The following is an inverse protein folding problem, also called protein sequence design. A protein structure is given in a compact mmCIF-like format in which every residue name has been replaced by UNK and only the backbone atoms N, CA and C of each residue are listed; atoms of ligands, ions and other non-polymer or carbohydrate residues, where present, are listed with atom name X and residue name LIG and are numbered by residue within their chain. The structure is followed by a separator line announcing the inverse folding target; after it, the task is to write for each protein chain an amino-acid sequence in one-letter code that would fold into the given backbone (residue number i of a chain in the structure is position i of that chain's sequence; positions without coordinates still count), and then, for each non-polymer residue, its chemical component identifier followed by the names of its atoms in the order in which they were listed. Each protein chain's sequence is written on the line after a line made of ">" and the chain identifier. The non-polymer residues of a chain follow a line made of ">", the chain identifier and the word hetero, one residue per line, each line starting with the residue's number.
data_IF_581356121296
#
_entry.id   IF_581356121296
#
_cell.length_a   1.000
_cell.length_b   1.000
_cell.length_c   1.000
_cell.angle_alpha   90.00
_cell.angle_beta   90.00
_cell.angle_gamma   90.00
#
_symmetry.space_group_name_H-M   'P 1'
#
loop_
_entity.id
_entity.type
_entity.pdbx_description
1 polymer ?
#
# COMPACT_ATOMS: atom_id res chain seq x y z
N UNK A 1 33.28 45.10 -20.01
CA UNK A 1 32.94 43.91 -19.37
C UNK A 1 32.59 43.94 -17.76
N UNK A 2 31.81 44.13 -17.47
CA UNK A 2 31.73 44.56 -16.06
C UNK A 2 31.70 43.51 -14.71
N UNK A 3 32.99 43.61 -14.28
CA UNK A 3 33.07 41.86 -12.95
C UNK A 3 32.22 42.24 -12.69
N UNK A 4 31.58 40.70 -11.79
CA UNK A 4 30.51 40.54 -10.94
C UNK A 4 31.11 41.49 -9.40
N UNK A 5 30.28 42.04 -8.85
CA UNK A 5 30.64 42.41 -7.61
C UNK A 5 31.11 41.44 -6.53
N UNK A 6 31.42 41.65 -5.66
CA UNK A 6 31.97 40.68 -4.37
C UNK A 6 30.40 40.25 -3.92
N UNK A 7 28.89 40.89 -4.08
CA UNK A 7 27.87 41.03 -3.11
C UNK A 7 27.34 39.93 -4.40
N UNK A 8 27.44 40.57 -5.76
CA UNK A 8 26.69 39.34 -6.68
C UNK A 8 27.33 38.11 -6.35
N UNK A 9 28.75 37.55 -6.54
CA UNK A 9 28.87 35.95 -6.29
C UNK A 9 28.62 35.36 -4.96
N UNK A 10 28.40 36.31 -3.97
CA UNK A 10 28.02 35.98 -2.86
C UNK A 10 26.51 35.64 -2.85
N UNK A 11 25.22 36.36 -3.60
CA UNK A 11 24.10 36.19 -4.01
C UNK A 11 23.80 35.08 -4.60
N UNK A 12 24.74 34.81 -5.72
CA UNK A 12 24.58 33.29 -6.55
C UNK A 12 25.24 32.63 -5.58
N UNK A 13 26.07 32.62 -5.17
CA UNK A 13 26.48 31.49 -3.85
C UNK A 13 25.52 30.63 -2.95
N UNK A 14 24.75 31.81 -2.30
CA UNK A 14 23.82 31.41 -1.57
C UNK A 14 22.21 30.83 -2.63
N UNK A 15 21.94 31.25 -3.39
CA UNK A 15 20.76 30.74 -4.40
C UNK A 15 21.09 29.23 -4.86
N UNK A 16 22.73 29.16 -5.04
CA UNK A 16 23.12 27.52 -5.45
C UNK A 16 22.88 27.06 -4.48
N UNK A 17 23.12 27.31 -2.80
CA UNK A 17 23.16 26.54 -1.91
C UNK A 17 21.47 26.21 -1.26
N UNK A 18 21.34 26.90 -1.68
CA UNK A 18 19.60 27.33 -1.56
C UNK A 18 18.36 26.10 -2.42
N UNK A 19 19.15 26.08 -3.77
CA UNK A 19 18.30 25.45 -4.93
C UNK A 19 19.44 23.81 -4.50
N UNK A 20 20.54 23.90 -4.24
CA UNK A 20 21.03 22.02 -3.88
C UNK A 20 20.52 21.51 -2.57
N UNK A 21 20.05 22.59 -1.49
CA UNK A 21 19.38 21.89 -0.56
C UNK A 21 18.34 21.35 -0.68
N UNK A 22 17.12 22.30 -1.19
CA UNK A 22 15.91 21.79 -1.96
C UNK A 22 15.88 20.44 -3.15
N UNK A 23 17.14 20.38 -3.86
CA UNK A 23 17.10 19.32 -4.31
C UNK A 23 17.43 17.60 -3.65
N UNK A 24 18.41 18.08 -2.86
CA UNK A 24 18.85 17.16 -2.26
C UNK A 24 17.62 16.30 -1.09
N UNK A 25 16.63 17.34 -1.23
CA UNK A 25 15.47 17.11 -0.28
C UNK A 25 14.75 16.29 -1.04
N UNK A 26 14.66 16.45 -2.54
CA UNK A 26 13.70 15.47 -3.05
C UNK A 26 14.11 14.07 -3.55
N UNK A 27 15.26 13.89 -4.09
CA UNK A 27 16.30 13.13 -3.95
C UNK A 27 15.78 12.36 -2.65
N UNK A 28 16.48 12.33 -1.73
CA UNK A 28 15.81 11.52 -0.53
C UNK A 28 14.37 10.81 -0.47
N UNK A 29 13.30 11.58 -1.00
CA UNK A 29 12.04 11.71 -1.25
C UNK A 29 11.97 10.50 -2.07
N UNK A 30 12.42 10.66 -3.36
CA UNK A 30 12.71 9.60 -4.60
C UNK A 30 13.17 8.38 -3.97
N UNK A 31 13.94 8.15 -3.45
CA UNK A 31 14.29 7.21 -2.62
C UNK A 31 13.66 6.16 -1.99
N UNK A 32 12.44 6.66 -0.98
CA UNK A 32 12.28 6.61 0.19
C UNK A 32 10.84 5.40 -0.61
N UNK A 33 10.26 6.06 -1.68
CA UNK A 33 9.09 5.90 -2.81
C UNK A 33 9.13 4.54 -3.07
N UNK A 34 7.76 3.53 -2.56
CA UNK A 34 7.74 2.39 -2.90
C UNK A 34 7.70 1.98 -4.13
N UNK A 35 8.55 0.47 -4.40
CA UNK A 35 8.84 0.84 -6.01
C UNK A 35 7.84 0.11 -6.89
N UNK A 36 6.77 -0.52 -6.61
CA UNK A 36 5.40 -0.80 -6.70
C UNK A 36 4.81 0.55 -7.79
N UNK A 37 4.98 1.72 -6.78
CA UNK A 37 4.62 3.53 -6.88
C UNK A 37 5.22 3.89 -7.90
N UNK A 38 6.22 3.62 -7.56
CA UNK A 38 7.24 3.95 -9.01
C UNK A 38 7.21 3.41 -10.24
N UNK A 39 7.22 2.36 -10.43
CA UNK A 39 6.73 1.35 -11.60
C UNK A 39 5.69 2.01 -12.10
N UNK A 40 4.37 1.78 -11.49
CA UNK A 40 3.21 2.01 -11.66
C UNK A 40 2.69 3.70 -12.29
N UNK A 41 3.47 4.71 -11.64
CA UNK A 41 3.49 6.23 -12.50
C UNK A 41 4.49 6.54 -13.30
N UNK A 42 5.83 5.72 -13.72
CA UNK A 42 6.38 5.53 -14.57
C UNK A 42 5.67 5.14 -16.27
N UNK A 43 5.11 4.10 -15.84
CA UNK A 43 4.58 3.31 -17.19
C UNK A 43 3.44 4.49 -17.39
N UNK A 44 2.46 4.90 -16.23
CA UNK A 44 1.51 6.03 -17.02
C UNK A 44 1.98 7.65 -17.61
N UNK A 45 3.10 7.74 -16.71
CA UNK A 45 3.91 9.32 -17.24
C UNK A 45 4.31 8.31 -18.89
N UNK A 46 4.49 7.62 -19.20
CA UNK A 46 5.39 7.37 -20.40
C UNK A 46 4.15 7.50 -20.87
N UNK A 47 3.04 6.65 -21.31
CA UNK A 47 1.74 7.12 -22.33
C UNK A 47 1.68 8.52 -21.93
N UNK A 48 1.66 9.53 -21.27
CA UNK A 48 1.30 10.60 -21.58
C UNK A 48 2.53 11.79 -22.52
N UNK A 49 3.82 11.16 -22.15
CA UNK A 49 4.33 11.60 -23.39
C UNK A 49 4.28 11.06 -24.11
N UNK A 50 4.38 9.76 -24.73
CA UNK A 50 4.05 9.39 -26.13
C UNK A 50 2.58 9.89 -26.80
N UNK A 51 1.90 10.14 -26.19
CA UNK A 51 0.74 10.71 -26.63
C UNK A 51 0.88 12.10 -27.00
N UNK A 52 1.97 12.69 -26.17
CA UNK A 52 2.06 14.16 -26.30
C UNK A 52 2.76 14.38 -27.74
N UNK A 53 3.41 13.81 -27.90
CA UNK A 53 4.58 13.70 -29.01
C UNK A 53 3.73 13.22 -30.08
N UNK A 54 2.76 12.38 -30.42
CA UNK A 54 2.20 11.86 -31.04
C UNK A 54 1.01 12.74 -31.51
N UNK A 55 0.73 13.89 -31.05
CA UNK A 55 -0.29 15.24 -31.48
C UNK A 55 0.65 15.90 -32.71
N UNK A 56 0.00 16.20 -33.48
CA UNK A 56 0.20 17.24 -34.72
C UNK A 56 1.24 18.43 -34.12
N UNK A 57 1.92 18.69 -34.74
CA UNK A 57 2.87 20.23 -33.97
C UNK A 57 3.85 19.57 -33.11
N UNK A 58 3.43 18.43 -32.17
CA UNK A 58 4.54 18.32 -30.78
C UNK A 58 5.62 17.44 -31.06
N UNK A 59 5.68 16.78 -31.98
CA UNK A 59 7.06 15.51 -32.52
C UNK A 59 8.26 16.36 -31.60
N UNK A 60 8.36 17.40 -31.73
CA UNK A 60 10.03 18.46 -30.92
C UNK A 60 10.07 19.04 -30.08
N UNK A 61 8.59 19.22 -29.71
CA UNK A 61 8.53 20.07 -28.40
C UNK A 61 8.58 18.75 -26.81
N UNK A 62 8.86 20.03 -25.62
CA UNK A 62 9.26 19.08 -24.60
C UNK A 62 7.91 18.70 -23.89
N UNK A 63 7.65 18.05 -23.67
CA UNK A 63 6.54 17.14 -22.76
C UNK A 63 6.25 17.73 -21.54
N UNK A 64 6.29 19.12 -21.98
CA UNK A 64 5.48 20.03 -20.60
C UNK A 64 4.32 19.92 -20.08
N UNK A 65 3.68 19.42 -18.96
CA UNK A 65 2.84 19.05 -17.79
C UNK A 65 1.98 20.50 -18.00
N UNK A 66 0.81 20.75 -18.34
CA UNK A 66 0.12 21.97 -17.88
C UNK A 66 -1.30 20.93 -17.83
N UNK A 67 -2.02 22.03 -17.29
CA UNK A 67 -3.85 22.19 -16.88
C UNK A 67 -4.75 21.23 -18.47
N UNK A 68 -4.46 21.82 -18.85
CA UNK A 68 -5.19 21.64 -20.28
C UNK A 68 -4.41 20.53 -21.03
N UNK A 69 -3.30 20.43 -21.53
CA UNK A 69 -2.43 18.64 -22.04
C UNK A 69 -2.78 17.83 -21.13
N UNK A 70 -2.54 17.94 -19.22
CA UNK A 70 -3.31 16.87 -18.79
C UNK A 70 -4.87 16.73 -18.69
N UNK A 71 -5.80 17.43 -18.71
CA UNK A 71 -7.46 17.42 -19.02
C UNK A 71 -7.66 16.62 -20.53
N UNK A 72 -6.82 17.06 -21.08
CA UNK A 72 -7.16 16.75 -22.71
C UNK A 72 -6.36 15.14 -22.91
N UNK A 73 -5.38 14.52 -22.42
CA UNK A 73 -5.00 13.25 -22.68
C UNK A 73 -5.72 12.73 -21.56
N UNK A 74 -6.47 12.49 -20.34
CA UNK A 74 -7.16 12.36 -19.59
C UNK A 74 -8.72 12.12 -20.23
N UNK A 75 -9.40 13.14 -20.73
CA UNK A 75 -10.55 12.67 -21.62
C UNK A 75 -10.27 12.17 -22.81
N UNK A 76 -9.16 12.19 -23.55
CA UNK A 76 -9.19 11.31 -25.05
C UNK A 76 -8.68 9.78 -24.63
N UNK A 77 -7.70 9.97 -24.18
CA UNK A 77 -6.87 8.58 -24.21
C UNK A 77 -7.36 7.62 -22.49
N UNK A 78 -7.80 8.06 -21.83
CA UNK A 78 -7.97 7.47 -20.46
C UNK A 78 -9.18 7.26 -20.17
N UNK A 79 -10.58 8.33 -20.08
CA UNK A 79 -11.78 7.85 -19.86
C UNK A 79 -12.22 6.58 -21.37
N UNK A 80 -13.08 6.21 -21.06
CA UNK A 80 -14.08 5.09 -22.23
C UNK A 80 -13.12 3.79 -22.27
N UNK A 81 -11.77 3.89 -21.86
CA UNK A 81 -10.82 3.11 -22.38
C UNK A 81 -11.34 1.56 -21.47
N UNK A 82 -11.07 0.60 -22.15
CA UNK A 82 -11.66 -0.74 -21.70
C UNK A 82 -10.22 -1.25 -20.41
N UNK A 83 -10.46 -1.73 -19.72
CA UNK A 83 -9.57 -2.37 -18.70
C UNK A 83 -8.77 -3.25 -19.77
N UNK A 84 -7.34 -3.53 -19.13
CA UNK A 84 -6.75 -5.07 -19.51
C UNK A 84 -7.20 -5.88 -19.22
N UNK A 85 -7.33 -6.86 -19.99
CA UNK A 85 -7.43 -8.22 -20.05
C UNK A 85 -6.70 -8.55 -18.61
N UNK A 86 -6.98 -9.52 -17.35
CA UNK A 86 -6.76 -10.20 -16.27
C UNK A 86 -6.73 -11.55 -17.00
N UNK A 87 -5.17 -11.50 -17.23
CA UNK A 87 -4.81 -13.30 -17.46
C UNK A 87 -5.13 -13.49 -15.88
N UNK A 88 -6.11 -14.86 -15.93
CA UNK A 88 -6.02 -15.36 -14.54
C UNK A 88 -4.68 -16.48 -14.58
N UNK A 89 -4.40 -15.95 -13.33
CA UNK A 89 -2.94 -17.04 -13.47
C UNK A 89 -3.36 -18.46 -12.19
N UNK A 90 -4.57 -18.34 -11.26
CA UNK A 90 -5.04 -19.66 -10.61
C UNK A 90 -6.08 -20.52 -11.16
N UNK A 91 -6.54 -20.34 -12.25
CA UNK A 91 -7.76 -21.59 -12.76
C UNK A 91 -7.52 -21.70 -13.86
N UNK A 92 -6.96 -23.54 -13.84
CA UNK A 92 -6.33 -24.00 -15.03
C UNK A 92 -7.53 -24.10 -16.88
N UNK A 93 -7.72 -22.90 -16.89
CA UNK A 93 -8.70 -22.94 -18.54
C UNK A 93 -8.58 -21.29 -19.20
N UNK A 94 -7.57 -21.39 -19.85
CA UNK A 94 -6.51 -20.19 -20.84
C UNK A 94 -7.78 -20.03 -21.75
N UNK A 95 -8.54 -19.32 -21.09
CA UNK A 95 -9.45 -17.84 -21.40
C UNK A 95 -8.73 -16.64 -21.24
N UNK A 96 -8.22 -16.11 -22.58
CA UNK A 96 -8.36 -14.45 -22.18
C UNK A 96 -9.96 -13.53 -22.16
N UNK A 97 -10.22 -14.30 -22.09
CA UNK A 97 -11.63 -13.03 -21.91
C UNK A 97 -11.00 -11.71 -21.95
N UNK A 98 -11.64 -11.14 -23.16
CA UNK A 98 -11.48 -9.49 -23.39
C UNK A 98 -12.58 -8.76 -22.37
N UNK A 99 -11.49 -8.11 -21.57
CA UNK A 99 -12.41 -7.21 -20.85
C UNK A 99 -13.58 -6.08 -20.99
N UNK A 100 -14.70 -6.26 -21.10
CA UNK A 100 -15.66 -5.08 -21.11
C UNK A 100 -16.15 -4.18 -20.74
N UNK A 101 -15.24 -4.22 -18.82
CA UNK A 101 -15.26 -3.33 -18.21
C UNK A 101 -14.32 -2.04 -18.52
N UNK A 102 -15.04 -0.83 -18.80
CA UNK A 102 -14.27 0.23 -18.27
C UNK A 102 -13.53 0.92 -17.50
N UNK A 103 -12.19 1.93 -17.91
CA UNK A 103 -11.58 1.94 -17.03
C UNK A 103 -12.31 2.42 -15.80
N UNK A 104 -12.26 2.45 -14.33
CA UNK A 104 -13.47 3.22 -13.26
C UNK A 104 -12.24 4.52 -12.71
N UNK A 105 -13.03 5.36 -11.75
CA UNK A 105 -12.44 6.47 -11.36
C UNK A 105 -11.11 5.99 -11.11
N UNK A 106 -10.56 5.11 -9.81
CA UNK A 106 -9.58 4.97 -9.19
C UNK A 106 -8.13 5.08 -10.03
N UNK A 107 -8.61 4.34 -11.20
CA UNK A 107 -7.41 4.40 -12.11
C UNK A 107 -6.85 5.72 -12.90
N UNK A 108 -8.23 6.29 -13.51
CA UNK A 108 -8.13 7.75 -14.06
C UNK A 108 -7.49 8.87 -12.85
N UNK A 109 -7.61 8.34 -11.53
CA UNK A 109 -7.10 9.30 -10.41
C UNK A 109 -5.49 8.60 -10.38
N UNK A 110 -5.02 7.50 -10.61
CA UNK A 110 -3.96 7.28 -10.46
C UNK A 110 -3.18 7.62 -11.50
N UNK A 111 -3.87 8.21 -12.97
CA UNK A 111 -2.97 8.67 -14.13
C UNK A 111 -3.12 10.38 -13.71
N UNK A 112 -3.60 10.77 -13.26
CA UNK A 112 -3.60 12.43 -12.64
C UNK A 112 -2.68 12.29 -11.75
N UNK A 113 -2.54 11.67 -10.87
CA UNK A 113 -1.35 11.83 -9.66
C UNK A 113 -0.20 11.53 -10.57
N UNK A 114 0.30 10.54 -11.55
CA UNK A 114 0.96 10.07 -12.10
C UNK A 114 1.59 11.19 -12.72
N UNK A 115 1.28 11.52 -13.59
CA UNK A 115 1.25 13.27 -14.49
C UNK A 115 1.32 14.32 -13.69
N UNK A 116 1.00 14.47 -12.34
CA UNK A 116 1.04 15.76 -11.43
C UNK A 116 2.44 15.18 -11.18
N UNK A 117 3.18 14.15 -10.43
CA UNK A 117 4.58 13.52 -10.32
C UNK A 117 5.31 13.99 -11.14
N UNK A 118 5.01 13.52 -12.32
CA UNK A 118 5.53 14.04 -13.42
C UNK A 118 6.16 15.62 -13.88
N UNK A 119 4.90 16.73 -13.32
CA UNK A 119 4.84 17.98 -13.58
C UNK A 119 6.09 18.29 -12.56
N UNK A 120 5.38 17.48 -10.63
CA UNK A 120 7.07 18.04 -10.00
C UNK A 120 8.12 17.83 -10.53
N UNK A 121 8.81 16.66 -11.23
CA UNK A 121 9.62 16.55 -12.05
C UNK A 121 10.07 17.44 -12.70
N UNK A 122 9.04 17.61 -14.00
CA UNK A 122 9.67 19.09 -14.52
C UNK A 122 10.04 20.34 -13.94
N UNK A 123 9.21 21.05 -13.02
CA UNK A 123 9.67 21.71 -11.99
C UNK A 123 10.60 21.47 -10.94
N UNK A 124 10.97 20.89 -10.72
CA UNK A 124 12.47 20.62 -9.78
C UNK A 124 13.43 20.61 -10.39
N UNK A 125 13.35 20.10 -12.16
CA UNK A 125 14.72 20.32 -13.39
C UNK A 125 14.20 21.52 -13.95
N UNK A 126 13.70 22.39 -13.08
CA UNK A 126 13.53 23.96 -13.83
C UNK A 126 13.05 24.07 -15.39
N UNK A 127 12.59 22.61 -16.11
CA UNK A 127 12.12 22.88 -17.35
C UNK A 127 10.67 23.52 -17.36
N UNK A 128 9.79 23.38 -16.37
CA UNK A 128 8.13 23.69 -16.57
C UNK A 128 8.07 25.04 -15.36
N UNK A 129 7.36 26.06 -16.25
CA UNK A 129 7.23 27.14 -15.59
C UNK A 129 5.71 27.47 -15.38
N UNK A 130 4.87 25.64 -16.15
CA UNK A 130 3.05 26.23 -15.93
C UNK A 130 2.78 26.25 -14.34
N UNK A 131 1.57 26.93 -14.03
CA UNK A 131 0.54 26.66 -12.72
C UNK A 131 0.64 24.93 -12.89
N UNK A 132 0.19 24.69 -11.19
CA UNK A 132 -0.27 23.46 -11.66
C UNK A 132 -1.06 23.06 -11.82
N UNK A 133 -1.02 21.58 -12.23
CA UNK A 133 -1.97 21.30 -13.67
C UNK A 133 -2.95 20.35 -12.71
N UNK A 134 -3.31 20.44 -11.72
CA UNK A 134 -4.34 19.94 -11.14
C UNK A 134 -5.31 21.04 -10.74
N UNK A 135 -5.48 21.76 -11.19
CA UNK A 135 -6.63 22.86 -11.10
C UNK A 135 -8.19 22.51 -11.26
N UNK A 136 -8.93 23.53 -10.88
CA UNK A 136 -10.28 23.45 -11.08
C UNK A 136 -10.75 22.63 -12.22
N UNK A 137 -10.49 22.68 -13.44
CA UNK A 137 -10.85 22.06 -14.86
C UNK A 137 -10.29 20.58 -14.66
N UNK A 138 -9.13 19.70 -13.95
CA UNK A 138 -8.83 18.36 -13.71
C UNK A 138 -9.96 17.85 -12.30
N UNK A 139 -10.34 18.80 -11.46
CA UNK A 139 -10.93 18.53 -10.03
C UNK A 139 -12.23 18.19 -10.77
N UNK A 140 -12.92 19.05 -11.81
CA UNK A 140 -14.05 18.83 -12.01
C UNK A 140 -13.93 17.48 -12.52
N UNK A 141 -13.28 17.51 -13.74
CA UNK A 141 -13.26 16.21 -14.44
C UNK A 141 -13.40 14.96 -13.90
N UNK A 142 -12.43 15.07 -12.79
CA UNK A 142 -12.80 13.58 -11.95
C UNK A 142 -13.78 13.52 -11.19
N UNK A 143 -14.29 15.02 -10.44
CA UNK A 143 -15.75 14.34 -10.31
C UNK A 143 -16.58 14.11 -10.95
N UNK A 144 -17.04 14.52 -12.04
CA UNK A 144 -17.89 14.27 -13.62
C UNK A 144 -17.50 12.34 -13.28
N UNK A 145 -16.31 11.86 -13.82
CA UNK A 145 -15.90 10.52 -13.83
C UNK A 145 -16.20 9.70 -12.46
N UNK A 146 -16.33 10.45 -11.35
CA UNK A 146 -17.11 9.43 -10.55
C UNK A 146 -18.32 9.36 -10.44
N UNK A 147 -19.25 10.50 -10.69
CA UNK A 147 -20.15 10.41 -10.89
C UNK A 147 -21.13 9.74 -12.18
N UNK A 148 -20.28 9.77 -13.12
CA UNK A 148 -20.93 8.98 -14.08
C UNK A 148 -20.58 7.32 -14.19
N UNK A 149 -19.44 6.73 -13.04
CA UNK A 149 -19.03 5.61 -12.79
C UNK A 149 -20.41 4.92 -11.87
N UNK A 150 -20.78 6.17 -10.82
CA UNK A 150 -21.93 5.45 -9.81
C UNK A 150 -23.25 5.75 -10.40
N UNK A 151 -23.63 6.37 -11.45
CA UNK A 151 -24.67 6.43 -12.51
C UNK A 151 -24.51 4.79 -13.10
N UNK A 152 -23.20 4.59 -13.72
CA UNK A 152 -23.18 3.42 -14.85
C UNK A 152 -23.34 2.47 -13.63
N UNK A 153 -23.18 2.17 -12.19
CA UNK A 153 -23.34 1.05 -11.65
C UNK A 153 -24.56 0.64 -11.52
N UNK A 154 -25.22 1.67 -11.43
CA UNK A 154 -26.47 1.69 -10.90
C UNK A 154 -27.76 1.37 -12.09
N UNK A 155 -27.09 2.06 -13.09
CA UNK A 155 -27.59 1.61 -14.49
C UNK A 155 -27.86 0.00 -14.74
N UNK A 156 -26.43 -0.80 -14.89
CA UNK A 156 -26.13 -1.97 -14.47
C UNK A 156 -26.66 -2.91 -13.34
N UNK A 157 -27.06 -2.12 -12.35
CA UNK A 157 -28.02 -2.81 -11.18
C UNK A 157 -27.15 -3.62 -10.36
N UNK A 158 -25.48 -3.02 -10.36
CA UNK A 158 -24.59 -3.84 -9.29
C UNK A 158 -24.88 -3.65 -7.77
N UNK A 159 -24.68 -5.02 -7.31
CA UNK A 159 -25.08 -5.29 -5.92
C UNK A 159 -24.21 -4.16 -5.59
N UNK A 160 -24.86 -3.36 -4.32
CA UNK A 160 -24.23 -2.40 -3.68
C UNK A 160 -23.65 -2.83 -2.33
N UNK A 161 -24.06 -4.05 -1.79
CA UNK A 161 -23.33 -5.11 -0.71
C UNK A 161 -22.20 -5.57 -1.03
N UNK A 162 -21.65 -5.31 -2.76
CA UNK A 162 -20.60 -6.60 -3.21
C UNK A 162 -19.12 -5.66 -2.93
N UNK A 163 -18.42 -6.41 -2.12
CA UNK A 163 -17.29 -6.06 -1.56
C UNK A 163 -17.30 -4.93 -0.21
N UNK A 164 -18.44 -5.13 0.21
CA UNK A 164 -18.81 -4.88 1.67
C UNK A 164 -18.67 -5.86 2.38
N UNK A 165 -19.44 -5.59 4.18
CA UNK A 165 -18.84 -6.99 4.89
C UNK A 165 -19.94 -8.17 4.75
N UNK A 166 -21.12 -7.70 4.13
CA UNK A 166 -21.55 -9.06 3.81
C UNK A 166 -21.09 -9.68 2.94
N UNK A 167 -20.17 -9.23 1.94
CA UNK A 167 -19.30 -9.95 1.33
C UNK A 167 -18.62 -11.01 1.70
N UNK A 168 -17.77 -11.17 2.89
CA UNK A 168 -17.05 -11.39 3.57
C UNK A 168 -17.33 -12.65 4.58
N UNK A 169 -17.22 -13.24 5.62
CA UNK A 169 -17.73 -14.17 6.54
C UNK A 169 -18.07 -13.19 7.66
N UNK A 170 -19.29 -13.87 8.20
CA UNK A 170 -20.37 -12.83 9.12
C UNK A 170 -20.96 -13.14 10.30
N UNK A 171 -20.53 -14.81 10.35
CA UNK A 171 -21.02 -15.10 11.99
C UNK A 171 -19.59 -15.99 12.18
N UNK A 172 -20.10 -16.15 13.55
CA UNK A 172 -18.90 -17.05 14.47
C UNK A 172 -18.53 -18.55 13.75
N UNK A 173 -19.75 -19.13 13.49
CA UNK A 173 -19.66 -20.69 13.15
C UNK A 173 -18.35 -20.52 11.55
N UNK A 174 -18.74 -19.40 10.40
CA UNK A 174 -18.24 -19.62 9.78
C UNK A 174 -16.42 -18.89 9.97
N UNK A 175 -16.24 -18.22 11.40
CA UNK A 175 -14.98 -17.94 11.61
C UNK A 175 -14.22 -19.17 11.87
N UNK A 176 -15.04 -20.11 12.83
CA UNK A 176 -14.80 -21.84 13.38
C UNK A 176 -14.76 -22.24 12.13
N UNK A 177 -15.27 -22.50 11.50
CA UNK A 177 -15.03 -22.91 9.97
C UNK A 177 -13.97 -22.66 9.21
N UNK A 178 -13.11 -21.35 9.11
CA UNK A 178 -11.48 -20.95 8.72
C UNK A 178 -10.90 -21.77 9.79
N UNK A 179 -11.07 -21.63 11.15
CA UNK A 179 -10.07 -22.06 12.43
C UNK A 179 -9.89 -23.46 11.92
N UNK A 180 -11.06 -24.34 12.08
CA UNK A 180 -11.00 -25.66 11.68
C UNK A 180 -9.95 -26.01 10.32
N UNK A 181 -10.96 -25.33 9.25
CA UNK A 181 -9.49 -24.91 8.36
C UNK A 181 -8.18 -25.55 8.46
N UNK A 182 -7.63 -24.45 9.31
CA UNK A 182 -6.29 -24.61 9.42
C UNK A 182 -5.73 -25.37 10.39
N UNK A 183 -6.59 -25.90 10.91
CA UNK A 183 -6.44 -27.10 12.05
C UNK A 183 -5.86 -28.35 11.86
N UNK A 184 -6.92 -28.87 10.26
CA UNK A 184 -6.94 -30.44 9.63
C UNK A 184 -5.35 -30.90 9.81
N UNK A 185 -5.58 -31.74 10.44
CA UNK A 185 -3.95 -32.46 9.91
C UNK A 185 -3.30 -32.49 8.33
N UNK A 186 -2.72 -31.73 7.68
CA UNK A 186 -1.95 -32.17 6.41
C UNK A 186 -0.16 -31.65 6.73
N UNK A 187 0.05 -32.23 5.29
CA UNK A 187 1.49 -31.78 4.55
C UNK A 187 1.58 -30.36 5.02
N UNK A 188 2.51 -29.62 5.68
CA UNK A 188 3.23 -28.58 6.18
C UNK A 188 2.15 -27.83 7.39
N UNK A 189 1.66 -28.75 8.29
CA UNK A 189 1.03 -28.24 9.20
C UNK A 189 1.56 -26.90 9.85
N UNK A 190 2.80 -26.40 10.15
CA UNK A 190 3.34 -25.46 10.71
C UNK A 190 3.14 -24.18 9.72
N UNK A 191 3.15 -24.08 8.19
CA UNK A 191 2.41 -23.00 7.36
C UNK A 191 1.05 -22.83 7.42
N UNK A 192 0.23 -23.83 7.83
CA UNK A 192 -1.46 -23.95 8.27
C UNK A 192 -1.39 -22.95 9.50
N UNK A 193 -0.52 -23.14 10.74
CA UNK A 193 -0.77 -22.54 11.89
C UNK A 193 -0.17 -21.16 11.66
N UNK A 194 1.12 -20.68 10.85
CA UNK A 194 1.22 -19.52 10.64
C UNK A 194 0.29 -18.70 9.59
N UNK A 195 -0.06 -19.37 8.53
CA UNK A 195 -1.57 -18.83 7.96
C UNK A 195 -2.78 -18.31 8.83
N UNK A 196 -3.08 -19.07 9.57
CA UNK A 196 -4.25 -19.44 10.67
C UNK A 196 -3.85 -17.71 11.94
N UNK A 197 -1.98 -17.67 11.96
CA UNK A 197 -1.80 -16.35 13.05
C UNK A 197 -2.27 -15.31 11.70
N UNK A 198 -1.44 -15.86 10.43
CA UNK A 198 -2.10 -14.40 9.73
C UNK A 198 -3.40 -13.71 9.62
N UNK A 199 -4.24 -14.74 9.38
CA UNK A 199 -5.68 -14.46 9.51
C UNK A 199 -6.30 -14.16 10.42
N UNK A 200 -5.86 -14.56 11.60
CA UNK A 200 -6.05 -13.88 12.62
C UNK A 200 -5.62 -12.57 12.89
N UNK A 201 -4.51 -11.97 12.97
CA UNK A 201 -3.96 -10.73 12.99
C UNK A 201 -4.69 -10.18 11.76
N UNK A 202 -4.80 -10.00 11.03
CA UNK A 202 -5.67 -9.51 9.62
C UNK A 202 -7.03 -9.28 10.20
N UNK A 203 -7.92 -10.20 11.04
CA UNK A 203 -9.48 -10.26 11.49
C UNK A 203 -9.81 -9.17 12.70
N UNK A 204 -8.34 -9.99 13.69
CA UNK A 204 -8.81 -8.84 15.27
C UNK A 204 -8.06 -7.93 15.26
N UNK A 205 -6.66 -7.66 14.64
CA UNK A 205 -6.15 -7.07 15.35
C UNK A 205 -6.90 -6.00 13.90
N UNK A 206 -7.09 -6.50 13.04
CA UNK A 206 -7.60 -5.33 11.66
C UNK A 206 -6.03 -4.91 11.33
N UNK A 207 -5.21 -5.47 10.70
CA UNK A 207 -3.74 -5.66 10.29
C UNK A 207 -3.89 -6.08 8.76
N UNK A 208 -3.49 -4.55 8.05
CA UNK A 208 -3.23 -4.90 6.69
C UNK A 208 -2.08 -6.18 6.57
N UNK A 209 -2.68 -7.08 5.13
CA UNK A 209 -1.36 -8.67 5.48
C UNK A 209 -0.02 -7.44 5.00
N UNK A 210 0.19 -6.73 4.45
CA UNK A 210 2.03 -6.33 4.46
C UNK A 210 2.05 -6.04 5.89
N UNK A 211 1.56 -5.40 6.50
CA UNK A 211 1.79 -4.96 8.01
C UNK A 211 1.82 -5.85 8.72
N UNK A 212 1.04 -7.01 8.97
CA UNK A 212 0.81 -7.86 9.68
C UNK A 212 1.96 -9.19 9.88
N UNK A 213 2.81 -9.14 7.99
CA UNK A 213 3.67 -9.75 8.02
C UNK A 213 5.56 -9.08 8.17
N UNK A 214 5.57 -8.13 8.25
CA UNK A 214 6.46 -6.95 9.05
C UNK A 214 6.25 -7.13 10.11
N UNK A 215 5.41 -7.60 10.68
CA UNK A 215 5.40 -7.58 12.43
C UNK A 215 6.60 -8.30 12.69
N UNK A 216 7.34 -7.86 14.18
CA UNK A 216 8.40 -8.13 15.09
C UNK A 216 8.05 -8.48 16.31
N UNK A 217 8.80 -9.22 16.66
CA UNK A 217 8.34 -9.85 18.10
C UNK A 217 8.79 -8.61 18.81
N UNK A 218 9.17 -7.82 19.00
CA UNK A 218 9.34 -6.09 19.67
C UNK A 218 8.30 -5.67 19.60
N UNK A 219 7.48 -5.76 18.37
CA UNK A 219 6.24 -4.68 18.19
C UNK A 219 5.50 -5.99 19.13
N UNK A 220 5.09 -6.46 20.10
CA UNK A 220 4.37 -7.02 20.84
C UNK A 220 4.76 -6.40 22.01
N UNK A 221 3.65 -6.58 22.67
CA UNK A 221 3.54 -6.08 24.31
C UNK A 221 2.43 -6.79 24.73
N UNK A 222 2.27 -7.00 26.08
CA UNK A 222 1.42 -7.65 26.96
C UNK A 222 1.36 -6.61 27.66
N UNK A 223 -0.29 -6.05 27.95
CA UNK A 223 -0.88 -5.74 29.13
C UNK A 223 -2.05 -6.34 29.98
N UNK A 224 -1.90 -6.55 31.16
CA UNK A 224 -2.79 -7.11 32.47
C UNK A 224 -3.92 -6.00 32.10
N UNK A 225 -4.80 -6.00 31.74
CA UNK A 225 -6.52 -5.05 32.41
C UNK A 225 -6.83 -5.07 33.53
N UNK A 226 -6.29 -4.24 34.22
CA UNK A 226 -6.97 -4.69 35.86
C UNK A 226 -8.65 -4.40 35.92
N UNK A 227 -9.42 -4.90 36.62
CA UNK A 227 -10.91 -4.89 37.03
C UNK A 227 -11.69 -5.31 35.82
N UNK A 228 -10.95 -5.98 34.29
CA UNK A 228 -11.87 -6.79 33.49
C UNK A 228 -12.01 -8.24 33.35
N UNK A 229 -13.11 -8.57 33.77
CA UNK A 229 -13.53 -9.70 33.40
C UNK A 229 -12.82 -10.86 35.41
N UNK A 230 -13.59 -11.99 35.34
CA UNK A 230 -14.00 -12.55 36.59
C UNK A 230 -12.49 -13.72 36.95
N UNK A 231 -11.08 -13.42 35.75
CA UNK A 231 -9.93 -14.06 35.72
C UNK A 231 -8.92 -12.89 35.24
N UNK A 232 -7.63 -13.29 35.41
CA UNK A 232 -6.58 -11.99 34.42
C UNK A 232 -6.51 -12.18 33.11
N UNK A 233 -6.99 -10.56 33.06
CA UNK A 233 -7.33 -10.37 31.30
C UNK A 233 -5.95 -9.82 31.15
N UNK A 234 -5.60 -10.44 29.77
CA UNK A 234 -4.65 -9.78 29.59
C UNK A 234 -4.78 -9.54 28.31
N UNK A 235 -4.57 -8.00 27.99
CA UNK A 235 -4.64 -8.12 26.65
C UNK A 235 -3.42 -8.06 25.61
N UNK A 236 -2.87 -8.68 24.26
CA UNK A 236 -1.89 -8.19 23.68
C UNK A 236 -1.90 -7.42 22.35
N UNK A 237 -0.96 -6.06 22.44
CA UNK A 237 -0.94 -4.84 21.68
C UNK A 237 0.03 -5.25 21.22
N UNK A 238 -0.20 -5.17 19.49
CA UNK A 238 0.55 -4.71 18.09
C UNK A 238 0.74 -3.67 18.16
N UNK A 239 1.98 -2.84 18.03
CA UNK A 239 2.53 -1.37 17.85
C UNK A 239 2.99 -1.16 16.75
N UNK A 240 2.72 -0.29 16.11
CA UNK A 240 2.50 -0.21 14.46
C UNK A 240 3.28 1.42 14.33
N UNK A 241 4.45 1.39 13.84
CA UNK A 241 5.29 2.93 13.42
C UNK A 241 5.08 3.16 11.84
N UNK A 242 4.89 2.28 11.29
CA UNK A 242 5.54 2.13 10.07
C UNK A 242 3.54 1.61 9.24
N UNK A 243 3.75 2.07 7.77
CA UNK A 243 2.52 1.43 7.16
C UNK A 243 2.07 2.17 5.65
N UNK A 244 1.46 1.71 4.80
CA UNK A 244 1.16 2.18 3.42
C UNK A 244 0.52 3.89 4.04
N UNK A 245 -0.29 3.94 4.83
CA UNK A 245 -1.08 4.76 5.29
C UNK A 245 -0.33 6.12 6.50
N UNK A 246 0.68 5.39 6.78
CA UNK A 246 1.38 5.92 7.94
C UNK A 246 2.82 5.47 7.84
N UNK A 247 3.06 6.77 7.22
CA UNK A 247 4.49 6.61 6.87
C UNK A 247 5.43 7.82 7.27
N UNK A 248 5.12 8.40 8.20
CA UNK A 248 5.83 9.50 9.03
C UNK A 248 5.83 8.95 10.92
N UNK A 249 5.48 7.32 10.93
CA UNK A 249 6.00 7.11 12.18
C UNK A 249 5.22 7.28 13.45
N UNK A 250 3.67 7.61 12.66
CA UNK A 250 3.10 7.69 13.96
C UNK A 250 2.61 6.60 14.26
N UNK A 251 2.50 6.26 15.64
CA UNK A 251 2.60 4.82 16.49
C UNK A 251 0.69 4.70 16.37
N UNK A 252 0.45 4.02 16.05
CA UNK A 252 -0.86 3.09 16.02
C UNK A 252 -0.42 1.94 16.49
N UNK A 253 -1.57 1.51 17.69
CA UNK A 253 -1.78 0.51 18.27
C UNK A 253 -2.94 -0.47 18.07
N UNK A 254 -2.36 -1.95 17.86
CA UNK A 254 -3.66 -2.86 17.53
C UNK A 254 -3.68 -3.73 18.61
N UNK A 255 -4.78 -3.77 19.53
CA UNK A 255 -4.93 -4.54 20.55
C UNK A 255 -6.20 -5.58 20.32
N UNK A 256 -5.57 -6.63 20.94
CA UNK A 256 -6.66 -7.83 21.09
C UNK A 256 -6.83 -8.62 22.42
N UNK A 257 -7.80 -8.53 22.91
CA UNK A 257 -7.83 -9.60 23.48
C UNK A 257 -8.76 -11.16 23.45
N UNK A 258 -8.61 -11.69 24.77
CA UNK A 258 -8.97 -13.61 24.20
C UNK A 258 -10.35 -13.80 23.62
N UNK A 259 -10.36 -14.34 23.19
CA UNK A 259 -11.99 -14.69 22.60
C UNK A 259 -12.27 -15.59 23.23
N UNK A 260 -13.46 -15.40 23.60
CA UNK A 260 -14.10 -16.88 24.68
C UNK A 260 -14.05 -18.32 24.04
N UNK A 261 -14.34 -18.01 22.67
CA UNK A 261 -13.66 -19.71 22.12
C UNK A 261 -11.98 -20.27 21.88
N UNK A 262 -12.30 -20.35 22.27
CA UNK A 262 -9.98 -20.67 22.16
C UNK A 262 -10.48 -21.26 20.68
N UNK A 263 -10.63 -21.98 19.74
CA UNK A 263 -11.02 -22.32 18.40
C UNK A 263 -10.57 -20.87 17.64
N UNK A 264 -11.55 -19.75 17.36
CA UNK A 264 -10.87 -18.56 17.12
C UNK A 264 -10.26 -17.71 17.83
N UNK A 265 -9.89 -18.07 18.71
CA UNK A 265 -8.60 -17.40 19.03
C UNK A 265 -7.71 -16.51 18.98
N UNK A 266 -7.25 -15.34 18.60
CA UNK A 266 -5.38 -14.63 17.95
C UNK A 266 -4.61 -15.11 18.99
N UNK A 267 -4.98 -15.00 20.32
CA UNK A 267 -4.32 -15.20 21.16
C UNK A 267 -3.53 -16.32 21.21
N UNK A 268 -4.62 -17.54 21.19
CA UNK A 268 -4.37 -19.11 20.77
C UNK A 268 -3.54 -19.58 19.75
N UNK A 269 -4.05 -18.57 18.17
CA UNK A 269 -3.46 -19.17 17.28
C UNK A 269 -1.79 -18.34 17.45
N UNK A 270 -1.49 -17.56 17.90
CA UNK A 270 -0.11 -17.01 18.56
C UNK A 270 0.30 -18.22 18.99
N UNK A 271 0.38 -18.53 19.91
CA UNK A 271 0.40 -19.41 21.44
C UNK A 271 0.58 -20.96 20.60
N UNK A 272 0.44 -21.02 19.76
CA UNK A 272 0.03 -22.50 19.25
C UNK A 272 1.11 -22.43 17.95
N UNK A 273 1.34 -21.47 17.17
CA UNK A 273 2.01 -21.07 16.25
C UNK A 273 3.82 -21.02 16.45
N UNK A 274 4.10 -19.99 17.96
CA UNK A 274 5.32 -20.03 18.21
C UNK A 274 5.41 -21.08 19.12
N UNK A 275 4.66 -21.70 19.75
CA UNK A 275 4.90 -23.55 20.31
C UNK A 275 5.07 -24.14 19.23
N UNK A 276 4.79 -24.58 18.12
CA UNK A 276 5.03 -25.04 16.83
C UNK A 276 6.38 -24.66 16.50
N UNK A 277 6.78 -23.59 16.38
CA UNK A 277 7.94 -22.54 15.75
C UNK A 277 9.40 -23.36 16.35
N UNK A 278 9.22 -23.19 18.06
CA UNK A 278 10.43 -23.78 18.50
C UNK A 278 10.49 -24.94 19.58
N UNK A 279 9.05 -25.89 19.46
CA UNK A 279 9.27 -26.63 20.17
C UNK A 279 9.11 -28.19 19.01
N UNK A 280 8.33 -28.01 17.75
CA UNK A 280 8.13 -28.40 17.10
C UNK A 280 8.97 -28.92 15.90
N UNK A 281 9.10 -27.02 15.23
CA UNK A 281 10.46 -27.31 14.06
C UNK A 281 11.79 -27.19 14.67
N UNK A 282 11.97 -26.60 16.05
CA UNK A 282 13.06 -27.04 16.51
C UNK A 282 13.69 -25.52 15.94
N UNK A 283 13.18 -24.57 15.64
CA UNK A 283 14.33 -23.33 15.39
C UNK A 283 14.67 -22.47 16.85
N UNK A 284 15.58 -22.27 17.04
CA UNK A 284 16.20 -22.21 18.34
C UNK A 284 15.49 -20.94 18.82
N UNK A 285 15.18 -21.18 19.70
CA UNK A 285 14.68 -19.90 20.90
C UNK A 285 15.31 -18.45 20.56
N UNK A 286 15.07 -17.32 20.69
CA UNK A 286 15.66 -16.13 20.71
C UNK A 286 16.76 -15.77 21.83
N UNK A 287 18.22 -15.52 21.62
CA UNK A 287 18.35 -15.27 22.76
C UNK A 287 17.83 -13.64 23.09
N UNK A 288 17.34 -14.02 24.50
CA UNK A 288 17.15 -11.91 24.88
C UNK A 288 18.05 -11.86 26.07
N UNK A 289 19.49 -12.03 25.79
CA UNK A 289 20.39 -10.83 26.28
C UNK A 289 20.66 -9.92 26.24
N UNK A 290 20.49 -9.19 24.49
CA UNK A 290 20.45 -8.05 24.46
C UNK A 290 19.31 -7.56 23.58
N UNK A 291 18.69 -6.64 23.36
CA UNK A 291 17.87 -6.28 22.17
C UNK A 291 18.45 -6.40 20.94
N UNK A 292 19.31 -6.38 20.14
CA UNK A 292 19.73 -6.11 19.44
C UNK A 292 19.80 -8.14 19.08
N UNK A 293 19.73 -9.19 19.91
CA UNK A 293 19.99 -10.24 19.13
C UNK A 293 18.09 -11.13 19.02
N UNK A 294 17.14 -10.40 19.03
CA UNK A 294 15.95 -10.68 19.24
C UNK A 294 14.78 -9.70 18.27
N UNK A 295 15.71 -8.77 18.19
CA UNK A 295 14.77 -7.61 17.50
C UNK A 295 14.03 -7.35 16.42
N UNK A 296 14.93 -7.98 15.15
CA UNK A 296 14.50 -7.81 14.01
C UNK A 296 13.83 -9.82 13.66
N UNK A 297 13.59 -10.51 14.89
CA UNK A 297 12.76 -11.81 14.76
C UNK A 297 11.33 -11.15 14.05
N UNK A 298 10.65 -11.73 12.81
CA UNK A 298 9.83 -11.66 12.50
C UNK A 298 9.01 -12.44 13.04
N UNK A 299 7.46 -11.89 13.76
CA UNK A 299 6.13 -12.67 14.08
C UNK A 299 5.86 -14.21 13.15
N UNK A 300 5.50 -13.94 11.98
CA UNK A 300 5.17 -14.61 10.64
C UNK A 300 6.89 -14.79 10.21
N UNK A 301 7.34 -15.82 10.17
CA UNK A 301 8.61 -16.51 9.53
C UNK A 301 8.04 -16.50 8.19
N UNK A 302 9.21 -16.06 7.30
CA UNK A 302 9.30 -16.79 5.23
C UNK A 302 10.69 -17.10 5.74
N UNK A 303 10.44 -18.48 5.08
CA UNK A 303 11.68 -19.49 4.83
C UNK A 303 12.22 -19.48 6.33
N UNK A 304 14.28 -19.99 5.81
CA UNK A 304 14.85 -20.77 7.16
C UNK A 304 15.11 -19.45 8.13
N UNK A 305 15.28 -18.17 7.43
CA UNK A 305 15.70 -17.14 8.35
C UNK A 305 14.65 -16.36 9.17
N UNK A 306 14.61 -16.17 10.09
CA UNK A 306 13.49 -15.97 11.41
C UNK A 306 13.32 -14.43 11.57
N UNK A 307 14.72 -13.69 10.79
CA UNK A 307 14.94 -12.37 10.73
C UNK A 307 14.66 -11.85 9.17
N UNK A 308 14.00 -12.26 8.35
CA UNK A 308 13.69 -12.13 6.87
C UNK A 308 11.99 -12.16 6.92
N UNK A 309 11.63 -11.09 5.76
CA UNK A 309 10.81 -11.77 5.12
C UNK A 309 10.55 -12.74 3.70
#
# INVERSE_FOLDING_TARGET
>A
MLRPSAADVQEAALAFAMQRSAMETYEMAADKRPKATKAAYSAKAQEYVDWFKAKPGNANKLPLVDAQTLHYFIKDKVIGRTARPKTKKDTGAGSTKESTKVIGYATVKQYVNAIVDLYQEQVRQRANTNPHPRNNLVKTLLKQVSLAEDERKRANYEDRGAGTLIDGYTTQEQLSQIAKHYWTPASFFGVRLRDWLAFALSHYYLLRGETARMLELADLQSVQLENEGTSKCVAVIAVQRQGKTNQHGRVELAVCLRAKDVSVCPQAAMACYLFWRWHVEGEPFPVMTTSADWYGYKLLKSGKNPKKR
#
